data_IF_682316997191
#
_entry.id   IF_682316997191
#
_cell.length_a   1.000
_cell.length_b   1.000
_cell.length_c   1.000
_cell.angle_alpha   90.00
_cell.angle_beta   90.00
_cell.angle_gamma   90.00
#
_symmetry.space_group_name_H-M   'P 1'
#
loop_
_entity.id
_entity.type
_entity.pdbx_description
1 polymer ?
#
# COMPACT_ATOMS: atom_id res chain seq x y z
N UNK A 1 -7.67 -15.26 9.89
CA UNK A 1 -8.27 -14.80 8.43
C UNK A 1 -8.85 -16.69 8.29
N UNK A 2 -7.80 -17.11 7.85
CA UNK A 2 -7.51 -18.55 7.16
C UNK A 2 -8.63 -19.57 7.97
N UNK A 3 -8.52 -20.15 9.24
CA UNK A 3 -9.45 -20.58 9.70
C UNK A 3 -10.80 -20.49 9.52
N UNK A 4 -11.39 -18.93 9.32
CA UNK A 4 -12.14 -18.63 9.21
C UNK A 4 -12.80 -18.85 7.62
N UNK A 5 -12.20 -18.60 6.83
CA UNK A 5 -12.76 -19.00 5.41
C UNK A 5 -12.63 -20.89 5.46
N UNK A 6 -11.94 -21.19 5.77
CA UNK A 6 -12.13 -22.86 5.92
C UNK A 6 -13.17 -23.60 6.64
N UNK A 7 -13.29 -22.79 7.96
CA UNK A 7 -14.90 -23.32 8.59
C UNK A 7 -15.86 -22.89 7.08
N UNK A 8 -16.11 -21.44 6.61
CA UNK A 8 -16.92 -21.09 6.09
C UNK A 8 -17.53 -21.76 4.97
N UNK A 9 -15.91 -22.35 4.36
CA UNK A 9 -16.40 -23.15 3.04
C UNK A 9 -16.53 -25.13 3.64
N UNK A 10 -16.57 -25.18 4.65
CA UNK A 10 -16.92 -26.72 5.00
C UNK A 10 -15.63 -27.49 5.33
N UNK A 11 -14.19 -26.94 5.04
CA UNK A 11 -12.87 -27.46 4.75
C UNK A 11 -12.18 -27.50 5.85
N UNK A 12 -12.50 -27.62 6.79
CA UNK A 12 -11.71 -27.11 8.32
C UNK A 12 -10.18 -27.74 8.27
N UNK A 13 -10.14 -29.23 7.46
CA UNK A 13 -8.72 -30.04 7.68
C UNK A 13 -8.17 -29.87 6.27
N UNK A 14 -8.55 -28.68 5.48
CA UNK A 14 -7.85 -28.45 3.98
C UNK A 14 -6.32 -28.11 4.05
N UNK A 15 -5.14 -28.74 3.47
CA UNK A 15 -3.87 -28.13 3.28
C UNK A 15 -4.21 -26.56 2.94
N UNK A 16 -3.46 -25.70 3.88
CA UNK A 16 -3.32 -24.06 3.33
C UNK A 16 -2.03 -24.02 2.86
N UNK A 17 -1.78 -24.14 1.18
CA UNK A 17 -0.51 -23.48 0.70
C UNK A 17 -0.64 -21.33 0.74
N UNK A 18 0.21 -21.39 1.62
CA UNK A 18 0.86 -19.79 1.50
C UNK A 18 1.49 -19.64 0.60
N UNK A 19 1.74 -18.77 -0.61
CA UNK A 19 3.10 -18.47 -1.24
C UNK A 19 2.93 -16.82 -0.94
N UNK A 20 4.75 -16.58 -1.37
CA UNK A 20 5.13 -15.22 -0.79
C UNK A 20 4.34 -14.30 -0.71
N UNK A 21 4.21 -13.37 -0.28
CA UNK A 21 3.12 -12.01 0.53
C UNK A 21 4.42 -10.93 -0.42
N UNK A 22 5.63 -11.41 -0.48
CA UNK A 22 6.67 -10.21 -0.69
C UNK A 22 6.77 -10.11 -2.41
N UNK A 23 6.70 -8.50 -2.05
CA UNK A 23 7.33 -8.01 -3.43
C UNK A 23 8.75 -7.01 -3.61
N UNK A 24 9.42 -7.68 -3.89
CA UNK A 24 11.05 -7.60 -3.99
C UNK A 24 11.34 -6.27 -4.60
N UNK A 25 10.38 -6.28 -5.95
CA UNK A 25 10.88 -5.26 -6.65
C UNK A 25 9.74 -3.85 -6.42
N UNK A 26 9.17 -3.86 -5.07
CA UNK A 26 8.50 -2.72 -4.48
C UNK A 26 9.16 -2.08 -3.30
N UNK A 27 10.12 -1.42 -3.26
CA UNK A 27 10.47 -0.51 -2.30
C UNK A 27 9.50 0.15 -0.84
N UNK A 28 9.46 -0.53 0.43
CA UNK A 28 8.38 0.63 1.00
C UNK A 28 9.21 1.39 1.95
N UNK A 29 8.58 2.51 2.39
CA UNK A 29 8.73 3.69 2.31
C UNK A 29 7.39 4.48 3.71
N UNK A 30 7.99 4.24 4.82
CA UNK A 30 7.35 4.99 6.01
C UNK A 30 7.49 6.45 5.90
N UNK A 31 6.97 7.22 5.78
CA UNK A 31 6.99 8.79 5.75
C UNK A 31 6.51 9.36 7.08
N UNK A 32 6.95 10.19 7.91
CA UNK A 32 6.29 10.95 8.88
C UNK A 32 6.26 12.24 8.62
N UNK A 33 5.20 12.35 8.69
CA UNK A 33 4.62 13.81 7.96
C UNK A 33 3.15 14.66 8.88
N UNK A 34 3.16 15.68 9.28
CA UNK A 34 1.61 16.06 10.02
C UNK A 34 0.88 16.16 8.68
N UNK A 35 -0.22 16.81 9.06
CA UNK A 35 -1.47 16.75 8.24
C UNK A 35 -1.37 17.36 7.16
N UNK A 36 -1.08 18.71 7.77
CA UNK A 36 -0.77 19.85 6.68
C UNK A 36 -0.01 19.77 5.93
N UNK A 37 1.22 19.20 6.22
CA UNK A 37 2.38 19.30 5.06
C UNK A 37 2.16 17.81 3.68
N UNK A 38 1.28 16.90 3.95
CA UNK A 38 1.18 15.78 3.36
C UNK A 38 0.61 16.34 1.94
N UNK A 39 -0.42 16.96 1.53
CA UNK A 39 0.03 17.49 0.11
C UNK A 39 0.83 18.22 -0.07
N UNK A 40 1.55 19.04 0.20
CA UNK A 40 3.00 19.53 -0.11
C UNK A 40 4.06 18.61 -0.95
N UNK A 41 3.69 17.19 0.30
CA UNK A 41 4.52 15.95 -0.10
C UNK A 41 4.00 15.15 -1.24
N UNK A 42 2.96 15.12 -0.85
CA UNK A 42 2.01 14.59 -2.10
C UNK A 42 2.34 15.26 -4.21
N UNK A 43 2.48 17.17 -3.63
CA UNK A 43 3.01 17.90 -4.96
C UNK A 43 4.04 17.22 -5.37
N UNK A 44 4.92 16.94 -4.31
CA UNK A 44 6.83 17.15 -4.67
C UNK A 44 6.64 15.75 -5.09
N UNK A 45 6.01 14.38 -4.69
CA UNK A 45 5.87 13.18 -5.34
C UNK A 45 5.11 13.10 -6.56
N UNK A 46 4.55 14.04 -7.25
CA UNK A 46 3.44 14.16 -8.56
C UNK A 46 4.68 14.99 -9.47
N UNK A 47 5.24 15.53 -8.92
CA UNK A 47 6.11 16.40 -9.96
C UNK A 47 7.43 15.22 -10.15
N UNK A 48 7.84 14.28 -9.62
CA UNK A 48 8.99 13.34 -10.13
C UNK A 48 8.29 12.58 -11.67
N UNK A 49 9.41 12.35 -12.32
CA UNK A 49 9.77 11.90 -13.53
C UNK A 49 9.63 10.56 -13.01
N UNK A 50 8.44 9.78 -13.68
CA UNK A 50 8.52 8.46 -13.71
C UNK A 50 8.74 7.43 -14.89
N UNK A 51 9.50 6.45 -14.30
CA UNK A 51 10.24 5.78 -16.05
C UNK A 51 9.14 5.60 -16.63
N UNK A 52 9.11 4.90 -18.21
CA UNK A 52 8.73 4.11 -18.82
C UNK A 52 7.20 4.15 -19.08
N UNK A 53 6.83 5.80 -18.87
CA UNK A 53 5.29 6.43 -18.99
C UNK A 53 4.69 5.50 -17.48
N UNK A 54 5.31 5.56 -16.59
CA UNK A 54 4.76 5.41 -15.26
C UNK A 54 3.85 6.36 -14.24
N UNK A 55 2.92 5.01 -13.73
CA UNK A 55 2.44 5.94 -13.01
C UNK A 55 1.82 5.87 -11.23
N UNK A 56 1.60 7.00 -11.14
CA UNK A 56 1.17 7.12 -10.01
C UNK A 56 -0.23 7.54 -9.29
N UNK A 57 -0.62 6.32 -7.75
CA UNK A 57 -1.66 6.41 -7.43
C UNK A 57 -1.70 6.46 -5.99
N UNK A 58 -2.72 8.01 -5.62
CA UNK A 58 -2.63 7.77 -4.62
C UNK A 58 -3.43 7.94 -3.66
N UNK A 59 -3.95 7.21 -2.36
CA UNK A 59 -5.13 6.59 -1.93
C UNK A 59 -5.14 7.52 -0.37
N UNK A 60 -6.66 7.91 -0.75
CA UNK A 60 -7.19 8.69 0.54
C UNK A 60 -8.24 8.22 1.26
N UNK A 61 -8.16 7.69 2.65
CA UNK A 61 -10.02 7.55 3.22
C UNK A 61 -10.61 8.22 2.91
N UNK A 62 -10.74 9.08 2.58
CA UNK A 62 -12.40 10.02 2.33
C UNK A 62 -12.52 10.56 1.26
N UNK A 63 -13.62 10.91 0.41
CA UNK A 63 -13.54 12.13 -0.34
C UNK A 63 -13.36 13.21 -0.04
N UNK A 64 -13.43 14.11 1.23
CA UNK A 64 -13.56 15.51 1.67
C UNK A 64 -11.82 15.22 1.61
N UNK A 65 -11.10 14.22 2.02
CA UNK A 65 -9.48 14.42 1.75
C UNK A 65 -9.48 14.86 0.04
N UNK A 66 -9.92 13.77 -0.83
CA UNK A 66 -9.22 13.28 -1.42
C UNK A 66 -9.81 14.88 -2.89
N UNK A 67 -11.04 15.71 -2.26
CA UNK A 67 -11.33 16.56 -3.42
C UNK A 67 -10.43 17.68 -2.21
N UNK A 68 -10.18 18.11 -1.28
CA UNK A 68 -9.04 18.81 -0.19
C UNK A 68 -7.41 18.94 -1.17
N UNK A 69 -7.25 17.68 -1.36
CA UNK A 69 -6.18 17.41 -1.75
C UNK A 69 -6.04 17.76 -3.72
N UNK A 70 -6.94 17.58 -4.40
CA UNK A 70 -6.90 17.49 -5.63
C UNK A 70 -7.20 19.40 -5.83
N UNK A 71 -7.99 19.88 -4.86
CA UNK A 71 -7.67 21.02 -5.22
C UNK A 71 -6.34 22.21 -4.86
N UNK A 72 -5.76 21.46 -4.29
CA UNK A 72 -4.21 21.71 -3.68
C UNK A 72 -3.25 21.31 -4.66
N UNK A 73 -3.29 20.33 -4.86
CA UNK A 73 -2.43 19.86 -7.03
C UNK A 73 -2.85 20.85 -7.69
N UNK A 74 -3.94 21.33 -8.09
CA UNK A 74 -4.89 22.07 -8.91
C UNK A 74 -3.71 23.38 -8.68
N UNK A 75 -3.94 24.04 -7.52
CA UNK A 75 -3.01 25.12 -7.45
C UNK A 75 -1.87 25.02 -7.36
N UNK A 76 -1.15 23.86 -6.95
CA UNK A 76 -0.21 24.02 -7.34
C UNK A 76 0.56 23.44 -8.86
N UNK A 77 -0.72 23.80 -9.83
CA UNK A 77 -0.66 23.33 -11.74
C UNK A 77 -0.07 21.97 -12.14
N UNK A 78 -1.09 20.95 -10.91
CA UNK A 78 -0.58 19.83 -11.24
C UNK A 78 -2.27 18.91 -11.14
N UNK A 79 -2.33 18.90 -12.78
CA UNK A 79 -3.69 17.77 -13.17
C UNK A 79 -3.78 16.45 -12.59
N UNK A 80 -4.43 16.23 -11.02
CA UNK A 80 -4.68 15.07 -10.89
C UNK A 80 -6.12 14.88 -10.72
N UNK A 81 -6.71 14.13 -11.36
CA UNK A 81 -7.99 13.53 -11.26
C UNK A 81 -8.40 12.65 -10.13
N UNK A 82 -9.37 12.70 -9.16
CA UNK A 82 -10.01 11.83 -8.05
C UNK A 82 -10.80 11.17 -8.45
N UNK A 83 -10.80 9.53 -8.35
CA UNK A 83 -11.88 8.79 -9.18
C UNK A 83 -12.31 8.51 -7.30
N UNK A 84 -13.85 8.09 -7.35
CA UNK A 84 -14.32 7.70 -6.49
C UNK A 84 -15.69 7.32 -7.05
N UNK A 85 -16.96 6.62 -6.16
CA UNK A 85 -17.60 5.55 -6.93
C UNK A 85 -18.69 6.55 -7.23
N UNK A 86 -18.65 8.25 -6.81
CA UNK A 86 -19.70 9.39 -7.01
C UNK A 86 -18.70 10.37 -8.17
N UNK A 87 -18.08 10.16 -8.42
CA UNK A 87 -17.58 10.96 -9.79
C UNK A 87 -18.60 11.02 -10.90
N UNK A 88 -18.97 11.93 -11.20
CA UNK A 88 -19.54 12.28 -12.78
C UNK A 88 -20.63 11.18 -12.70
N UNK A 89 -20.73 10.73 -13.99
CA UNK A 89 -21.95 9.58 -14.60
C UNK A 89 -21.11 8.54 -14.55
N UNK A 90 -21.55 7.71 -15.15
CA UNK A 90 -20.92 6.43 -15.22
C UNK A 90 -19.93 6.26 -16.57
N UNK A 91 -19.93 7.06 -17.85
CA UNK A 91 -19.09 7.08 -18.39
C UNK A 91 -17.89 7.93 -18.69
N UNK A 92 -17.77 9.25 -17.66
CA UNK A 92 -17.03 10.09 -16.79
C UNK A 92 -16.08 9.06 -16.39
N UNK A 93 -16.20 8.16 -15.63
CA UNK A 93 -15.88 7.29 -14.44
C UNK A 93 -14.88 6.27 -15.81
N UNK A 94 -15.59 5.60 -16.35
CA UNK A 94 -14.98 4.71 -17.74
C UNK A 94 -14.05 5.47 -18.38
N UNK A 95 -14.45 7.19 -18.62
CA UNK A 95 -13.35 7.48 -19.66
C UNK A 95 -11.82 8.04 -18.68
N UNK A 96 -12.33 8.52 -17.46
CA UNK A 96 -11.08 8.37 -16.80
C UNK A 96 -10.11 7.43 -16.99
N UNK A 97 -10.73 6.18 -16.24
CA UNK A 97 -10.35 4.90 -16.09
C UNK A 97 -9.38 4.46 -17.32
N UNK A 98 -10.18 4.58 -18.64
CA UNK A 98 -9.26 4.44 -19.98
C UNK A 98 -8.22 5.02 -20.04
N UNK A 99 -8.24 6.49 -19.62
CA UNK A 99 -7.44 7.50 -19.93
C UNK A 99 -5.78 7.64 -19.11
N UNK A 100 -6.32 6.67 -17.63
CA UNK A 100 -5.27 6.10 -16.60
C UNK A 100 -4.66 4.81 -17.46
N UNK A 101 -5.26 4.02 -17.47
CA UNK A 101 -4.99 2.80 -18.05
C UNK A 101 -3.62 3.17 -19.20
N UNK A 102 -4.04 3.84 -20.27
CA UNK A 102 -3.35 4.74 -21.65
C UNK A 102 -4.71 3.89 -22.41
N UNK A 103 -5.64 3.69 -22.64
CA UNK A 103 -6.43 2.99 -24.09
C UNK A 103 -7.29 4.60 -24.37
N UNK A 104 -7.49 5.43 -23.98
CA UNK A 104 -7.45 7.04 -24.63
C UNK A 104 -6.97 8.29 -23.62
N UNK A 105 -7.32 8.96 -24.59
CA UNK A 105 -6.10 10.55 -24.85
C UNK A 105 -7.09 11.78 -24.21
N UNK A 106 -6.73 12.30 -23.69
CA UNK A 106 -5.02 12.58 -23.49
C UNK A 106 -4.89 11.62 -22.07
N UNK A 107 -3.93 11.04 -22.37
CA UNK A 107 -3.07 10.18 -20.87
C UNK A 107 -3.48 10.76 -19.57
N UNK A 108 -3.65 9.84 -18.40
CA UNK A 108 -3.72 10.24 -16.79
C UNK A 108 -2.64 9.64 -16.35
N UNK A 109 -1.94 9.99 -16.00
CA UNK A 109 -0.54 9.06 -15.42
C UNK A 109 -0.35 9.18 -13.97
N UNK A 110 -1.36 10.63 -13.18
CA UNK A 110 -1.40 10.74 -11.89
C UNK A 110 -2.95 10.41 -11.56
N UNK A 111 -3.44 9.68 -10.51
CA UNK A 111 -4.38 9.71 -10.08
C UNK A 111 -4.56 9.73 -8.50
N UNK A 112 -6.03 10.61 -7.80
CA UNK A 112 -6.41 10.13 -6.37
C UNK A 112 -7.78 9.21 -6.37
N UNK A 113 -7.37 8.50 -5.53
CA UNK A 113 -8.45 7.67 -5.46
C UNK A 113 -8.86 6.90 -3.47
N UNK A 114 -9.94 6.25 -3.88
CA UNK A 114 -10.50 5.91 -2.22
C UNK A 114 -9.83 4.02 -2.33
N UNK A 115 -10.26 3.50 -1.57
CA UNK A 115 -9.94 1.98 -1.41
C UNK A 115 -10.78 1.53 -2.10
N UNK A 116 -11.83 2.20 -2.84
CA UNK A 116 -13.13 1.77 -3.57
C UNK A 116 -12.81 1.64 -5.05
N UNK A 117 -11.42 2.01 -5.42
CA UNK A 117 -10.46 1.86 -6.86
C UNK A 117 -9.87 0.66 -7.10
N UNK A 118 -9.52 -0.47 -5.72
CA UNK A 118 -9.16 -1.76 -5.80
C UNK A 118 -9.25 -2.69 -5.80
N UNK A 119 -10.57 -3.20 -6.14
CA UNK A 119 -11.28 -4.01 -6.54
C UNK A 119 -11.30 -4.15 -8.09
N UNK A 120 -10.66 -5.56 -8.84
CA UNK A 120 -10.96 -5.57 -10.24
C UNK A 120 -9.97 -4.82 -11.63
N UNK A 121 -9.52 -3.99 -11.07
CA UNK A 121 -9.00 -3.21 -12.22
C UNK A 121 -7.55 -3.37 -11.88
N UNK A 122 -6.57 -3.62 -13.09
CA UNK A 122 -5.58 -4.26 -13.40
C UNK A 122 -4.96 -2.93 -14.13
N UNK A 123 -3.68 -1.99 -13.55
CA UNK A 123 -3.21 -1.09 -14.20
C UNK A 123 -2.04 -1.19 -14.23
N UNK A 124 -1.58 -1.47 -15.64
CA UNK A 124 -0.08 -1.29 -15.88
C UNK A 124 0.80 -0.63 -15.23
N UNK A 125 2.11 -0.77 -15.47
CA UNK A 125 3.34 0.20 -15.70
C UNK A 125 3.31 1.34 -14.15
N UNK A 126 2.68 0.86 -13.19
CA UNK A 126 2.07 1.72 -11.69
C UNK A 126 3.36 1.95 -11.18
N UNK A 127 4.05 2.63 -11.16
CA UNK A 127 5.70 2.89 -10.68
C UNK A 127 5.48 3.21 -8.71
N UNK A 128 4.88 4.53 -8.51
CA UNK A 128 4.14 4.83 -7.10
C UNK A 128 2.83 4.70 -6.88
N UNK A 129 3.18 3.99 -5.56
CA UNK A 129 1.31 3.92 -4.74
C UNK A 129 2.33 4.72 -3.64
N UNK A 130 0.94 5.95 -2.79
CA UNK A 130 0.97 6.72 -2.13
C UNK A 130 0.38 7.36 -1.21
N UNK A 131 0.31 6.54 -0.05
CA UNK A 131 -1.08 6.43 1.13
C UNK A 131 -1.07 7.56 1.74
N UNK A 132 -2.06 8.34 2.17
CA UNK A 132 -2.59 9.96 2.58
C UNK A 132 -2.04 9.36 3.97
N UNK A 133 -2.26 8.34 4.77
CA UNK A 133 -2.27 7.56 6.09
C UNK A 133 -2.25 6.10 5.91
N UNK A 134 -2.37 5.26 6.71
CA UNK A 134 -2.19 3.74 6.75
C UNK A 134 -3.69 3.26 6.68
N UNK A 135 -3.86 2.51 5.69
CA UNK A 135 -5.17 1.73 5.42
C UNK A 135 -5.82 1.01 6.85
N UNK A 136 -6.99 0.85 7.23
CA UNK A 136 -7.69 -0.01 8.19
C UNK A 136 -7.12 -1.41 8.60
N UNK A 137 -6.42 -2.04 7.84
CA UNK A 137 -5.75 -3.28 8.00
C UNK A 137 -4.70 -3.40 6.84
N UNK A 138 -4.00 -4.70 7.51
CA UNK A 138 -2.55 -5.31 6.86
C UNK A 138 -3.13 -5.43 5.49
N UNK A 139 -4.07 -6.01 5.37
CA UNK A 139 -4.44 -6.59 3.63
C UNK A 139 -5.00 -5.65 3.14
N UNK A 140 -5.83 -5.00 3.68
CA UNK A 140 -6.02 -3.52 2.63
C UNK A 140 -4.51 -3.02 2.24
N UNK A 141 -3.59 -2.41 3.06
CA UNK A 141 -2.32 -2.45 2.66
C UNK A 141 -1.41 -2.85 1.60
N UNK A 142 -1.21 -4.64 1.73
CA UNK A 142 -0.73 -5.30 0.77
C UNK A 142 -1.83 -5.39 -0.96
N UNK A 143 -3.15 -5.13 -0.58
CA UNK A 143 -4.25 -4.86 -2.02
C UNK A 143 -3.53 -3.77 -2.53
N UNK A 144 -3.72 -2.65 -1.64
CA UNK A 144 -3.15 -1.20 -2.14
C UNK A 144 -1.72 -0.95 -2.99
N UNK A 145 -0.88 -1.24 -2.09
CA UNK A 145 0.87 -0.84 -2.26
C UNK A 145 0.95 -2.27 -3.38
N UNK A 146 0.32 -3.69 -3.74
CA UNK A 146 0.95 -4.44 -4.76
C UNK A 146 0.15 -4.47 -5.88
N UNK A 147 -0.44 -3.31 -6.14
CA UNK A 147 -0.70 -2.94 -7.67
C UNK A 147 0.63 -1.88 -7.93
N UNK A 148 1.66 -1.38 -7.40
CA UNK A 148 2.87 -1.28 -7.87
C UNK A 148 3.43 -2.25 -8.50
N UNK A 149 4.58 -1.83 -9.71
CA UNK A 149 5.56 -2.66 -10.05
C UNK A 149 4.49 -4.62 -10.73
N UNK A 150 3.29 -4.43 -11.29
CA UNK A 150 3.19 -5.36 -11.31
C UNK A 150 4.04 -6.46 -12.66
N UNK A 151 4.91 -5.68 -13.58
CA UNK A 151 5.62 -5.89 -14.38
C UNK A 151 6.91 -6.06 -13.73
N UNK A 152 7.13 -6.45 -12.36
CA UNK A 152 8.80 -6.84 -12.02
C UNK A 152 9.46 -5.61 -11.87
N UNK A 153 9.38 -4.62 -12.49
CA UNK A 153 10.17 -3.15 -12.76
C UNK A 153 10.17 -2.51 -11.23
N UNK A 154 11.46 -1.72 -10.96
CA UNK A 154 10.96 -0.76 -9.87
C UNK A 154 10.45 -0.19 -9.26
N UNK A 155 9.60 -0.22 -7.82
CA UNK A 155 8.61 0.79 -8.04
C UNK A 155 8.39 1.07 -6.48
N UNK A 156 8.07 2.31 -6.10
CA UNK A 156 7.75 2.12 -4.36
C UNK A 156 6.57 2.75 -3.63
N UNK A 157 6.37 2.02 -2.51
CA UNK A 157 5.26 2.40 -2.02
C UNK A 157 5.48 3.38 -0.95
N UNK A 158 4.56 4.56 -0.78
CA UNK A 158 5.05 5.39 0.19
C UNK A 158 3.77 5.37 0.85
N UNK A 159 4.18 4.98 2.48
CA UNK A 159 3.21 5.42 3.81
C UNK A 159 2.84 6.71 4.69
N UNK A 160 2.52 7.62 4.27
CA UNK A 160 2.43 8.73 4.80
C UNK A 160 1.83 9.00 6.33
N UNK A 161 2.32 9.01 7.33
CA UNK A 161 1.56 9.02 8.63
C UNK A 161 1.84 10.48 9.70
N UNK A 162 0.71 10.56 10.23
CA UNK A 162 0.44 11.57 11.35
C UNK A 162 1.31 11.65 12.24
N UNK A 163 2.71 13.01 12.54
CA UNK A 163 3.28 13.09 14.03
C UNK A 163 2.41 12.26 14.92
N UNK A 164 1.29 12.93 15.35
CA UNK A 164 0.26 12.00 16.39
C UNK A 164 -0.38 10.95 15.75
N UNK A 165 -0.32 9.61 16.61
CA UNK A 165 -1.32 8.11 16.26
C UNK A 165 -2.74 8.32 15.63
N UNK A 166 -3.27 9.67 17.21
CA UNK A 166 -4.68 9.56 17.39
C UNK A 166 -5.66 10.22 16.55
N UNK A 167 -5.05 11.12 14.94
CA UNK A 167 -5.33 11.47 14.35
C UNK A 167 -6.24 10.49 13.07
N UNK A 168 -4.81 9.85 12.93
CA UNK A 168 -5.06 9.19 11.77
C UNK A 168 -6.26 7.35 12.43
N UNK A 169 -5.87 7.01 13.68
CA UNK A 169 -6.50 6.02 13.92
C UNK A 169 -8.38 6.68 13.87
N UNK A 170 -8.19 7.86 15.00
CA UNK A 170 -9.51 8.08 14.42
C UNK A 170 -10.57 8.20 13.96
N UNK A 171 -9.94 8.76 12.64
CA UNK A 171 -10.69 8.56 10.88
C UNK A 171 -11.29 7.45 10.87
N UNK A 172 -9.94 6.58 11.33
CA UNK A 172 -10.44 5.13 10.40
C UNK A 172 -11.29 4.34 11.36
N UNK A 173 -11.11 4.58 12.91
CA UNK A 173 -12.50 4.17 13.73
C UNK A 173 -13.90 4.89 13.40
N UNK A 174 -13.97 5.98 13.23
CA UNK A 174 -15.03 6.79 12.95
C UNK A 174 -15.56 5.88 11.32
N UNK A 175 -14.99 5.97 10.54
CA UNK A 175 -15.44 5.24 9.21
C UNK A 175 -16.01 3.77 9.26
N UNK A 176 -15.25 2.79 10.44
CA UNK A 176 -15.61 1.77 11.13
C UNK A 176 -16.81 1.95 11.76
N UNK A 177 -17.05 2.37 12.44
CA UNK A 177 -18.22 2.81 12.88
C UNK A 177 -19.87 2.85 12.11
N UNK A 178 -18.94 4.28 11.44
CA UNK A 178 -20.09 4.27 10.27
C UNK A 178 -20.68 3.36 9.20
N UNK A 179 -19.63 2.33 8.83
CA UNK A 179 -20.08 1.32 8.01
C UNK A 179 -20.52 0.08 8.87
N UNK A 180 -20.70 0.45 10.32
CA UNK A 180 -21.12 -1.07 10.62
C UNK A 180 -22.60 -0.11 10.88
N UNK A 181 -23.23 0.88 11.20
CA UNK A 181 -24.15 1.45 11.24
C UNK A 181 -25.00 1.66 10.47
N UNK A 182 -24.27 0.96 8.96
CA UNK A 182 -25.12 1.23 7.97
C UNK A 182 -25.68 0.01 7.56
N UNK A 183 -24.84 -0.99 7.87
CA UNK A 183 -24.89 -2.62 7.94
C UNK A 183 -26.41 -3.43 8.45
N UNK A 184 -26.80 -4.43 7.57
CA UNK A 184 -27.88 -5.18 8.14
C UNK A 184 -27.40 -5.91 9.67
N UNK A 185 -26.56 -5.70 10.16
CA UNK A 185 -26.02 -6.65 11.08
C UNK A 185 -27.00 -6.77 12.61
N UNK A 186 -27.16 -8.13 13.27
CA UNK A 186 -27.91 -7.42 14.72
C UNK A 186 -26.63 -6.80 15.76
N UNK A 187 -27.05 -6.52 16.85
CA UNK A 187 -26.02 -5.53 17.50
C UNK A 187 -25.07 -6.51 17.85
N UNK A 188 -25.01 -7.38 18.51
CA UNK A 188 -24.44 -8.48 18.80
C UNK A 188 -23.13 -8.57 17.92
N UNK A 189 -24.09 -9.26 16.27
CA UNK A 189 -22.89 -9.07 15.39
C UNK A 189 -21.82 -7.71 15.14
N UNK A 190 -22.67 -7.05 15.39
CA UNK A 190 -22.46 -5.31 14.79
C UNK A 190 -21.20 -4.85 16.04
N UNK A 191 -21.25 -5.23 17.27
CA UNK A 191 -20.39 -5.57 18.14
C UNK A 191 -18.63 -5.91 17.99
N UNK A 192 -19.10 -7.16 17.49
CA UNK A 192 -18.08 -8.21 16.97
C UNK A 192 -17.19 -7.68 15.77
N UNK A 193 -17.80 -7.08 15.06
CA UNK A 193 -17.18 -6.77 14.03
C UNK A 193 -16.22 -5.21 13.94
N UNK A 194 -16.88 -4.61 14.57
CA UNK A 194 -16.67 -3.59 14.81
C UNK A 194 -15.25 -3.39 15.92
N UNK A 195 -15.35 -4.41 17.16
CA UNK A 195 -14.04 -4.24 17.69
C UNK A 195 -12.87 -5.29 16.49
N UNK A 196 -13.20 -6.22 15.70
CA UNK A 196 -12.40 -6.88 15.21
C UNK A 196 -11.75 -5.67 13.90
N UNK A 197 -12.69 -4.94 13.58
CA UNK A 197 -12.24 -3.67 12.60
C UNK A 197 -10.91 -2.86 13.70
N UNK A 198 -11.52 -2.04 14.63
CA UNK A 198 -10.21 -1.62 15.67
C UNK A 198 -9.34 -2.31 16.03
N UNK A 199 -9.53 -3.57 16.42
CA UNK A 199 -7.94 -4.76 16.11
C UNK A 199 -7.39 -4.09 15.02
N UNK A 200 -7.83 -4.40 13.78
CA UNK A 200 -7.06 -4.22 12.52
C UNK A 200 -6.39 -2.95 12.16
N UNK A 201 -7.02 -2.13 12.48
CA UNK A 201 -6.59 -0.39 13.01
C UNK A 201 -5.39 -0.42 13.53
N UNK A 202 -5.56 -1.30 14.90
CA UNK A 202 -4.55 -1.06 15.63
C UNK A 202 -2.91 -1.22 14.83
N UNK A 203 -3.29 -2.86 14.66
CA UNK A 203 -2.26 -3.66 14.32
C UNK A 203 -1.46 -2.71 13.40
N UNK A 204 -2.23 -2.65 12.16
CA UNK A 204 -1.78 -1.47 11.29
C UNK A 204 -1.03 -0.60 11.69
N UNK A 205 -1.39 0.23 12.75
CA UNK A 205 -0.89 1.43 13.25
C UNK A 205 0.28 1.87 13.78
N UNK A 206 0.10 0.17 14.73
CA UNK A 206 1.88 -0.11 15.39
C UNK A 206 2.23 -1.14 14.09
N UNK A 207 2.58 -1.25 13.34
CA UNK A 207 3.62 -2.02 12.18
C UNK A 207 4.05 -0.90 11.81
N UNK A 208 3.25 0.23 11.21
CA UNK A 208 4.22 1.23 10.19
C UNK A 208 4.73 2.35 11.26
N UNK A 209 4.71 2.23 12.55
CA UNK A 209 5.45 3.01 13.61
C UNK A 209 6.78 2.23 13.46
N UNK A 210 6.95 1.01 13.73
CA UNK A 210 8.13 0.55 14.13
C UNK A 210 9.34 1.01 13.37
N UNK A 211 10.83 1.13 14.13
CA UNK A 211 11.61 1.35 13.19
C UNK A 211 12.23 -0.09 12.61
N UNK A 212 12.26 -0.85 12.76
CA UNK A 212 12.16 -2.18 12.27
C UNK A 212 12.15 -2.22 10.56
N UNK A 213 12.79 -3.59 9.90
CA UNK A 213 12.42 -3.61 8.74
C UNK A 213 10.55 -3.78 8.50
N UNK A 214 10.16 -3.16 7.39
CA UNK A 214 8.88 -2.91 7.53
C UNK A 214 8.06 -4.13 6.41
N UNK A 215 9.52 -4.56 5.59
CA UNK A 215 9.08 -5.70 4.86
C UNK A 215 8.89 -6.90 5.42
N UNK A 216 9.78 -7.19 6.49
CA UNK A 216 10.31 -8.39 6.86
C UNK A 216 8.49 -8.36 8.00
N UNK A 217 8.40 -7.78 8.65
CA UNK A 217 7.30 -6.85 10.06
C UNK A 217 5.84 -7.36 8.77
N UNK A 218 5.75 -7.33 7.36
CA UNK A 218 4.60 -7.27 6.61
C UNK A 218 4.55 -8.95 6.62
N UNK A 219 5.72 -9.44 5.85
CA UNK A 219 5.93 -11.15 5.91
C UNK A 219 5.44 -11.86 7.15
N UNK A 220 6.23 -11.35 8.25
CA UNK A 220 5.67 -12.00 9.72
C UNK A 220 4.63 -11.83 10.11
N UNK A 221 3.91 -10.83 9.87
CA UNK A 221 2.07 -10.91 9.98
C UNK A 221 1.50 -11.75 9.18
N UNK A 222 1.54 -12.42 7.98
CA UNK A 222 1.09 -14.06 7.48
C UNK A 222 1.77 -15.00 7.66
N UNK A 223 2.87 -15.09 8.15
CA UNK A 223 3.96 -16.86 8.49
C UNK A 223 3.96 -16.94 9.52
N UNK A 224 3.21 -16.08 10.62
CA UNK A 224 3.60 -15.91 12.03
C UNK A 224 4.78 -16.47 12.76
N UNK A 225 4.90 -16.62 14.07
CA UNK A 225 6.29 -16.40 14.37
C UNK A 225 7.42 -17.36 13.64
N UNK A 226 8.48 -16.72 13.07
CA UNK A 226 9.40 -17.62 12.11
C UNK A 226 9.78 -18.77 13.32
N UNK A 227 9.02 -19.97 13.21
CA UNK A 227 10.08 -21.26 13.38
C UNK A 227 11.56 -21.01 12.95
N UNK A 228 12.56 -20.45 14.08
CA UNK A 228 13.67 -20.70 13.33
C UNK A 228 14.05 -21.65 13.67
N UNK A 229 14.59 -22.69 12.56
CA UNK A 229 14.77 -24.00 12.61
C UNK A 229 16.43 -23.85 12.17
N UNK A 230 17.28 -24.81 12.89
CA UNK A 230 18.41 -24.43 12.79
C UNK A 230 18.96 -25.21 11.83
N UNK A 231 19.10 -24.60 10.34
CA UNK A 231 19.47 -25.04 9.49
C UNK A 231 20.76 -26.33 9.52
N UNK A 232 20.46 -27.59 8.94
CA UNK A 232 21.20 -28.63 9.07
C UNK A 232 22.53 -28.60 8.46
N UNK A 233 23.78 -28.76 8.57
CA UNK A 233 24.73 -28.68 7.46
C UNK A 233 24.43 -29.61 5.91
N UNK A 234 23.65 -30.68 5.63
CA UNK A 234 23.18 -31.23 4.99
C UNK A 234 22.33 -30.10 3.88
N UNK A 235 21.34 -29.18 4.32
CA UNK A 235 20.83 -28.18 4.07
C UNK A 235 21.72 -26.74 3.47
N UNK A 236 22.48 -26.53 4.35
CA UNK A 236 23.37 -25.70 4.05
C UNK A 236 24.23 -25.83 2.93
N UNK A 237 24.54 -27.29 2.53
CA UNK A 237 25.13 -27.67 1.90
C UNK A 237 24.85 -27.83 0.55
N UNK A 238 23.43 -28.26 0.39
CA UNK A 238 22.10 -28.15 -0.31
C UNK A 238 22.43 -26.94 -1.09
N UNK A 239 21.96 -25.87 0.09
CA UNK A 239 21.66 -24.28 -0.72
C UNK A 239 23.37 -23.96 -1.45
N UNK A 240 24.33 -24.45 -1.06
CA UNK A 240 25.60 -23.80 -1.79
C UNK A 240 25.68 -24.46 -2.87
N UNK A 241 25.35 -25.45 -3.46
CA UNK A 241 25.37 -26.52 -4.20
C UNK A 241 24.36 -25.89 -5.46
N UNK A 242 23.00 -26.05 -4.55
CA UNK A 242 22.09 -25.55 -5.52
C UNK A 242 21.61 -24.14 -5.61
N UNK A 243 22.71 -22.79 -4.52
CA UNK A 243 22.80 -21.99 -4.88
C UNK A 243 23.14 -21.55 -6.61
N UNK A 244 21.49 -21.24 -7.08
CA UNK A 244 21.70 -20.44 -8.28
C UNK A 244 22.48 -19.35 -8.05
N UNK A 245 23.12 -19.46 -8.78
CA UNK A 245 24.18 -17.82 -9.18
C UNK A 245 23.66 -16.79 -9.84
N UNK A 246 21.82 -16.63 -9.69
CA UNK A 246 21.64 -15.79 -9.48
C UNK A 246 22.05 -14.57 -8.80
N UNK A 247 23.08 -13.95 -9.42
CA UNK A 247 23.68 -12.60 -9.24
C UNK A 247 22.17 -12.04 -8.63
N UNK A 248 22.31 -11.29 -7.19
CA UNK A 248 22.05 -10.42 -6.40
C UNK A 248 20.58 -9.47 -7.20
N UNK A 249 19.80 -10.21 -6.91
CA UNK A 249 18.54 -8.78 -7.29
C UNK A 249 18.68 -8.12 -6.06
N UNK A 250 19.73 -7.26 -6.62
CA UNK A 250 20.29 -6.72 -5.68
C UNK A 250 19.70 -5.17 -6.07
N UNK A 251 19.15 -4.37 -6.76
CA UNK A 251 18.55 -3.31 -7.71
C UNK A 251 17.56 -2.85 -7.14
N UNK A 252 16.72 -2.88 -6.01
CA UNK A 252 15.11 -2.61 -5.69
C UNK A 252 15.78 -3.05 -4.07
N UNK A 253 15.71 -1.42 -3.54
CA UNK A 253 15.87 -1.08 -2.02
C UNK A 253 14.31 -1.63 -1.21
N UNK A 254 14.90 -1.84 0.07
CA UNK A 254 13.80 -3.07 0.96
C UNK A 254 13.10 -1.88 1.38
N UNK A 255 13.25 -1.26 1.91
CA UNK A 255 12.46 -0.69 3.25
C UNK A 255 13.10 0.81 3.73
N UNK A 256 12.45 1.72 3.86
CA UNK A 256 12.71 2.84 4.82
C UNK A 256 13.84 1.99 5.97
N UNK A 257 13.69 1.20 6.64
CA UNK A 257 13.90 0.67 8.30
C UNK A 257 15.81 0.04 7.87
N UNK A 258 15.53 -0.93 6.32
CA UNK A 258 16.77 -1.04 6.01
C UNK A 258 17.91 0.38 5.14
N UNK A 259 17.06 0.67 4.72
CA UNK A 259 17.91 1.83 4.03
C UNK A 259 17.78 3.15 4.91
N UNK A 260 17.63 3.07 6.37
CA UNK A 260 17.13 5.15 7.01
C UNK A 260 18.40 5.33 7.23
N UNK A 261 20.08 5.19 6.98
CA UNK A 261 21.64 5.42 6.76
C UNK A 261 21.00 6.67 5.71
N UNK A 262 20.88 5.68 4.64
CA UNK A 262 20.94 6.47 3.00
C UNK A 262 19.98 7.41 3.12
N UNK A 263 18.80 7.09 3.47
CA UNK A 263 17.60 8.35 3.37
C UNK A 263 17.94 9.43 4.75
N UNK A 264 18.61 9.15 5.44
CA UNK A 264 19.21 10.28 6.31
C UNK A 264 20.43 11.43 5.90
N UNK A 265 20.95 10.65 5.20
CA UNK A 265 21.87 11.08 4.13
C UNK A 265 21.69 11.94 2.95
N UNK A 266 20.48 11.03 2.23
CA UNK A 266 20.22 11.95 0.96
C UNK A 266 18.92 12.79 0.58
N UNK A 267 18.31 12.37 1.82
CA UNK A 267 16.34 12.50 2.36
C UNK A 267 16.27 11.74 1.26
N UNK A 268 14.33 11.72 1.47
CA UNK A 268 13.39 10.96 1.12
C UNK A 268 13.32 10.49 -0.92
N UNK A 269 13.02 11.87 -0.76
CA UNK A 269 12.74 12.04 -2.17
C UNK A 269 13.81 11.48 -3.00
N UNK A 270 15.26 11.81 -2.86
CA UNK A 270 16.40 11.38 -3.75
C UNK A 270 16.69 9.61 -3.78
N UNK A 271 16.36 9.21 -2.48
CA UNK A 271 15.79 7.97 -1.86
C UNK A 271 14.79 7.57 -3.27
N UNK A 272 13.82 8.01 -3.46
CA UNK A 272 12.87 7.44 -3.98
C UNK A 272 13.67 7.70 -5.53
N UNK A 273 14.00 8.85 -5.74
CA UNK A 273 14.19 8.85 -7.43
C UNK A 273 15.40 7.93 -7.99
N UNK A 274 16.46 7.60 -6.95
CA UNK A 274 17.31 6.58 -6.85
C UNK A 274 16.47 4.89 -6.98
N UNK A 275 15.43 4.19 -6.56
CA UNK A 275 15.17 3.07 -6.45
C UNK A 275 14.19 3.41 -7.53
N UNK A 276 13.73 4.67 -8.42
CA UNK A 276 12.89 4.73 -9.74
C UNK A 276 13.83 4.41 -10.87
N UNK A 277 15.55 5.21 -10.80
CA UNK A 277 16.00 4.78 -11.81
C UNK A 277 17.06 3.18 -11.52
N UNK A 278 16.22 3.06 -10.83
CA UNK A 278 17.32 1.18 -10.84
C UNK A 278 16.36 0.38 -11.94
#
# INVERSE_FOLDING_TARGET
MQQRILHSLGIPDARVFVRGVDRPNIALLRWQAPVKERSAIIAALCRLALPGSGKLMVFVPTRKIGDALQAHLAREGLETPFYHSQLGNGWEREQLLKRFVGDSRPVVDRIICTSAFGMGLDVPNVRMVVHWQHPGSIEDYLQEFGRAGRDGAPSVAVLLQGGEVKEDIGLLRYMAQRAINGSKLSDEAAIVALRHKHEQIAIMASMARKSACFRKALAGYFEGPEKVTRRSISTRIMEWVFADARRNQSQVACCDGCHQAEIVKQGRLNFIRKVLAS
#
